data_IF_996810600925
#
_entry.id   IF_996810600925
#
_cell.length_a   1.000
_cell.length_b   1.000
_cell.length_c   1.000
_cell.angle_alpha   90.00
_cell.angle_beta   90.00
_cell.angle_gamma   90.00
#
_symmetry.space_group_name_H-M   'P 1'
#
loop_
_entity.id
_entity.type
_entity.pdbx_description
1 polymer ?
#
# COMPACT_ATOMS: atom_id res chain seq x y z
N UNK A 1 88.05 44.08 14.02
CA UNK A 1 86.09 43.99 13.69
C UNK A 1 86.36 42.99 13.91
N UNK A 2 86.49 41.78 14.37
CA UNK A 2 86.21 40.14 13.66
C UNK A 2 85.56 39.05 14.65
N UNK A 3 84.92 40.12 16.05
CA UNK A 3 84.91 38.97 17.47
C UNK A 3 83.42 38.67 17.92
N UNK A 4 82.37 39.32 16.80
CA UNK A 4 80.76 39.54 17.11
C UNK A 4 80.00 38.11 16.41
N UNK A 5 80.82 37.74 15.15
CA UNK A 5 79.98 36.74 14.47
C UNK A 5 80.15 35.67 14.77
N UNK A 6 80.91 34.78 15.50
CA UNK A 6 81.59 33.58 16.28
C UNK A 6 80.24 33.60 17.57
N UNK A 7 79.63 34.22 17.51
CA UNK A 7 79.12 34.26 19.06
C UNK A 7 77.73 33.95 19.06
N UNK A 8 77.30 34.64 17.56
CA UNK A 8 75.74 34.54 16.91
C UNK A 8 75.45 32.94 16.53
N UNK A 9 76.49 32.53 15.85
CA UNK A 9 76.52 31.11 15.23
C UNK A 9 76.29 30.43 16.06
N UNK A 10 77.07 30.13 17.04
CA UNK A 10 77.70 29.21 18.71
C UNK A 10 76.04 29.30 19.00
N UNK A 11 75.21 30.88 19.30
CA UNK A 11 73.94 30.59 19.88
C UNK A 11 72.94 30.01 19.11
N UNK A 12 72.91 30.60 17.95
CA UNK A 12 71.46 29.58 17.23
C UNK A 12 72.01 27.96 16.97
N UNK A 13 73.24 27.75 16.48
CA UNK A 13 73.58 25.82 16.81
C UNK A 13 73.13 25.30 18.18
N UNK A 14 73.20 26.15 19.45
CA UNK A 14 72.59 25.55 20.35
C UNK A 14 70.74 25.54 20.30
N UNK A 15 70.59 26.72 20.41
CA UNK A 15 68.79 26.44 19.99
C UNK A 15 68.14 25.84 19.40
N UNK A 16 69.11 25.94 18.24
CA UNK A 16 68.19 24.68 16.90
C UNK A 16 68.63 23.47 18.05
N UNK A 17 70.02 23.07 18.15
CA UNK A 17 70.12 21.45 18.68
C UNK A 17 69.37 21.28 20.10
N UNK A 18 68.58 22.53 20.64
CA UNK A 18 68.26 22.28 21.85
C UNK A 18 66.04 21.94 21.89
N UNK A 19 66.29 22.87 20.58
CA UNK A 19 64.52 22.51 19.87
C UNK A 19 64.85 21.55 19.31
N UNK A 20 65.52 21.04 18.68
CA UNK A 20 65.56 19.58 17.64
C UNK A 20 65.66 18.66 18.97
N UNK A 21 66.36 18.52 20.34
CA UNK A 21 65.82 17.65 20.81
C UNK A 21 64.58 17.39 22.04
N UNK A 22 64.63 18.46 21.99
CA UNK A 22 62.67 18.48 22.25
C UNK A 22 61.91 18.38 21.66
N UNK A 23 61.71 18.46 20.50
CA UNK A 23 60.91 18.36 19.33
C UNK A 23 60.09 16.98 19.02
N UNK A 24 61.63 16.08 19.26
CA UNK A 24 62.19 14.59 19.35
C UNK A 24 61.64 14.13 20.32
N UNK A 25 61.54 14.32 21.52
CA UNK A 25 61.28 13.81 22.74
C UNK A 25 59.28 13.59 22.67
N UNK A 26 59.40 15.32 22.38
CA UNK A 26 57.51 15.37 22.04
C UNK A 26 57.23 14.66 20.81
N UNK A 27 57.80 14.17 19.96
CA UNK A 27 57.14 13.24 18.35
C UNK A 27 57.46 11.83 18.96
N UNK A 28 58.51 11.45 20.24
CA UNK A 28 58.57 10.22 20.85
C UNK A 28 57.01 9.88 21.97
N UNK A 29 57.32 10.97 22.44
CA UNK A 29 55.75 10.92 23.88
C UNK A 29 54.69 11.12 22.81
N UNK A 30 54.28 11.77 21.90
CA UNK A 30 53.09 11.38 20.95
C UNK A 30 53.14 10.22 20.28
N UNK A 31 54.13 9.86 19.80
CA UNK A 31 53.99 8.23 19.15
C UNK A 31 53.82 7.45 20.16
N UNK A 32 54.14 7.74 21.10
CA UNK A 32 53.69 6.24 22.31
C UNK A 32 51.88 6.60 23.16
N UNK A 33 51.51 7.70 23.17
CA UNK A 33 50.30 7.89 23.21
C UNK A 33 49.14 8.11 21.92
N UNK A 34 49.63 7.60 21.03
CA UNK A 34 48.56 7.66 19.95
C UNK A 34 48.33 6.14 19.32
N UNK A 35 47.55 5.28 19.10
CA UNK A 35 47.43 3.84 18.66
C UNK A 35 47.22 3.04 19.53
N UNK A 36 46.58 2.51 20.71
CA UNK A 36 45.80 1.25 21.12
C UNK A 36 45.14 0.96 19.68
N UNK A 37 46.16 0.22 19.06
CA UNK A 37 45.53 -0.51 17.93
C UNK A 37 44.99 -1.28 18.03
N UNK A 38 43.90 -1.58 18.22
CA UNK A 38 43.46 -2.47 18.85
C UNK A 38 43.30 -3.65 17.71
N UNK A 39 44.53 -4.18 18.11
CA UNK A 39 45.36 -5.94 17.26
C UNK A 39 44.11 -6.77 17.90
N UNK A 40 43.25 -6.96 16.90
CA UNK A 40 41.94 -8.09 17.13
C UNK A 40 42.63 -8.92 16.53
N UNK A 41 43.47 -9.48 18.08
CA UNK A 41 44.18 -11.23 17.25
C UNK A 41 43.05 -12.35 17.10
N UNK A 42 42.84 -12.77 15.99
CA UNK A 42 42.05 -13.42 15.46
C UNK A 42 42.71 -14.86 15.90
N UNK A 43 43.51 -15.13 16.13
CA UNK A 43 44.49 -16.31 16.92
C UNK A 43 43.87 -16.47 18.41
N UNK A 44 44.13 -15.77 19.17
CA UNK A 44 43.96 -15.35 20.34
C UNK A 44 42.04 -15.52 20.85
N UNK A 45 41.13 -14.77 19.71
CA UNK A 45 39.35 -15.17 19.49
C UNK A 45 39.19 -16.86 19.19
N UNK A 46 39.88 -17.35 18.50
CA UNK A 46 39.81 -18.60 17.95
C UNK A 46 40.46 -19.42 19.55
N UNK A 47 41.78 -19.29 20.24
CA UNK A 47 42.23 -20.45 21.47
C UNK A 47 41.08 -19.90 22.20
N UNK A 48 40.13 -18.99 22.40
CA UNK A 48 39.32 -18.39 23.25
C UNK A 48 37.87 -19.41 22.97
N UNK A 49 37.37 -19.24 21.98
CA UNK A 49 36.49 -19.98 21.55
C UNK A 49 36.54 -21.67 21.56
N UNK A 50 37.44 -22.08 21.17
CA UNK A 50 38.07 -24.05 21.24
C UNK A 50 38.09 -24.11 22.59
N UNK A 51 37.98 -22.82 23.73
CA UNK A 51 38.29 -23.36 25.18
C UNK A 51 36.97 -23.54 25.85
N UNK A 52 35.62 -22.51 24.89
CA UNK A 52 34.78 -23.05 25.36
C UNK A 52 33.76 -23.83 24.78
N UNK A 53 34.84 -24.88 23.95
CA UNK A 53 33.60 -25.65 23.19
C UNK A 53 32.47 -26.59 23.93
N UNK A 54 32.23 -26.57 25.60
CA UNK A 54 31.51 -27.63 26.05
C UNK A 54 30.42 -26.80 26.74
N UNK A 55 30.57 -25.19 26.55
CA UNK A 55 29.89 -24.47 26.80
C UNK A 55 28.71 -24.56 25.54
N UNK A 56 29.67 -24.03 24.25
CA UNK A 56 29.11 -23.96 22.93
C UNK A 56 27.86 -25.08 22.87
N UNK A 57 28.40 -26.42 22.87
CA UNK A 57 27.60 -28.11 22.68
C UNK A 57 26.49 -27.31 23.66
N UNK A 58 26.48 -26.90 25.16
CA UNK A 58 25.02 -26.73 25.78
C UNK A 58 24.04 -25.61 25.17
N UNK A 59 25.19 -24.63 25.19
CA UNK A 59 24.16 -23.28 24.37
C UNK A 59 23.28 -24.31 22.89
N UNK A 60 24.00 -24.61 22.13
CA UNK A 60 23.15 -25.14 21.04
C UNK A 60 22.07 -25.95 21.40
N UNK A 61 22.49 -26.90 22.48
CA UNK A 61 21.47 -27.68 23.01
C UNK A 61 20.00 -27.02 23.17
N UNK A 62 20.44 -25.83 24.04
CA UNK A 62 19.20 -25.44 24.31
C UNK A 62 18.33 -24.53 23.22
N UNK A 63 19.30 -23.97 22.56
CA UNK A 63 19.44 -23.49 21.47
C UNK A 63 18.33 -24.14 20.08
N UNK A 64 18.40 -25.54 20.18
CA UNK A 64 17.68 -26.45 19.40
C UNK A 64 16.24 -27.10 19.94
N UNK A 65 16.07 -26.51 21.44
CA UNK A 65 14.86 -27.34 22.14
C UNK A 65 13.78 -26.05 22.00
N UNK A 66 14.77 -24.26 21.82
CA UNK A 66 13.77 -23.26 22.20
C UNK A 66 13.33 -23.40 20.70
N UNK A 67 14.56 -23.94 19.27
CA UNK A 67 14.36 -23.53 18.40
C UNK A 67 12.99 -24.55 17.60
N UNK A 68 12.89 -25.99 18.30
CA UNK A 68 11.94 -26.57 17.91
C UNK A 68 10.41 -26.25 18.71
N UNK A 69 10.89 -26.11 19.73
CA UNK A 69 9.15 -25.59 20.43
C UNK A 69 8.69 -24.39 18.98
N UNK A 70 9.58 -23.70 18.93
CA UNK A 70 9.48 -21.99 18.16
C UNK A 70 8.56 -22.61 16.64
N UNK A 71 9.52 -23.45 16.27
CA UNK A 71 9.33 -23.93 14.80
C UNK A 71 7.97 -25.03 14.63
N UNK A 72 7.37 -25.06 15.69
CA UNK A 72 6.21 -26.08 15.82
C UNK A 72 5.18 -24.79 15.90
N UNK A 73 5.15 -23.97 16.84
CA UNK A 73 4.71 -22.88 17.01
C UNK A 73 4.21 -21.82 16.35
N UNK A 74 5.40 -21.63 14.83
CA UNK A 74 4.82 -20.95 13.92
C UNK A 74 3.30 -21.83 12.81
N UNK A 75 2.33 -21.64 13.03
CA UNK A 75 1.36 -22.01 12.09
C UNK A 75 2.07 -21.60 10.23
N UNK A 76 1.53 -22.68 9.26
CA UNK A 76 1.94 -22.81 7.81
C UNK A 76 1.59 -21.26 7.30
N UNK A 77 1.36 -21.39 6.18
CA UNK A 77 0.89 -20.29 5.89
C UNK A 77 1.21 -20.86 3.96
N UNK A 78 -0.02 -20.07 3.41
CA UNK A 78 0.06 -20.26 1.91
C UNK A 78 -0.77 -19.31 1.52
N UNK A 79 0.43 -18.71 0.15
CA UNK A 79 0.14 -17.61 -0.60
C UNK A 79 -0.42 -17.98 -1.59
N UNK A 80 -1.61 -17.41 -2.03
CA UNK A 80 -2.38 -17.25 -3.78
C UNK A 80 -1.85 -16.25 -4.35
N UNK A 81 -1.24 -16.37 -5.21
CA UNK A 81 -1.21 -15.59 -6.40
C UNK A 81 -2.27 -15.17 -7.18
N UNK A 82 -2.59 -14.39 -7.61
CA UNK A 82 -3.69 -13.65 -8.90
C UNK A 82 -3.06 -12.89 -9.78
N UNK A 83 -2.53 -12.93 -10.89
CA UNK A 83 -2.28 -12.27 -11.89
C UNK A 83 -3.56 -11.46 -12.83
N UNK A 84 -3.79 -10.54 -12.91
CA UNK A 84 -4.13 -9.79 -13.59
C UNK A 84 -3.57 -9.09 -14.66
N UNK A 85 -4.15 -8.50 -16.01
CA UNK A 85 -3.77 -7.91 -17.19
C UNK A 85 -4.82 -6.73 -17.24
N UNK A 86 -4.33 -5.73 -17.25
CA UNK A 86 -4.98 -4.73 -17.64
C UNK A 86 -5.25 -4.82 -19.27
N UNK A 87 -6.60 -4.87 -19.89
CA UNK A 87 -6.86 -5.33 -21.55
C UNK A 87 -6.21 -3.62 -21.88
N UNK A 88 -5.57 -3.70 -22.68
CA UNK A 88 -5.40 -2.04 -23.39
C UNK A 88 -6.43 -2.19 -24.29
N UNK A 89 -6.92 -1.69 -23.46
CA UNK A 89 -8.46 -1.28 -25.31
C UNK A 89 -7.67 -0.49 -26.15
N UNK A 90 -8.02 -1.19 -27.48
CA UNK A 90 -7.30 -0.90 -28.59
C UNK A 90 -7.30 0.38 -28.73
N UNK A 91 -6.63 1.12 -28.66
CA UNK A 91 -6.59 2.78 -29.10
C UNK A 91 -6.26 3.19 -29.99
N UNK A 92 -6.66 1.64 -31.00
CA UNK A 92 -6.21 1.95 -32.21
C UNK A 92 -7.69 2.61 -33.23
N UNK A 93 -8.02 3.79 -32.99
CA UNK A 93 -8.98 4.67 -34.10
C UNK A 93 -9.71 4.10 -35.02
N UNK A 94 -10.89 3.41 -34.54
CA UNK A 94 -11.75 2.64 -34.82
C UNK A 94 -13.31 2.56 -34.29
N UNK A 95 -13.11 3.18 -33.14
CA UNK A 95 -14.04 3.20 -31.96
C UNK A 95 -14.47 4.73 -32.43
N UNK A 96 -16.02 4.92 -31.51
CA UNK A 96 -17.02 5.96 -31.19
C UNK A 96 -15.89 6.89 -30.94
N UNK A 97 -14.85 6.67 -29.67
CA UNK A 97 -14.27 7.91 -29.59
C UNK A 97 -13.25 8.60 -31.33
N UNK A 98 -13.30 7.67 -31.99
CA UNK A 98 -12.30 8.77 -33.08
C UNK A 98 -13.71 9.30 -33.97
N UNK A 99 -14.77 9.00 -33.94
CA UNK A 99 -15.95 9.84 -34.30
C UNK A 99 -16.45 10.64 -33.59
N UNK A 100 -16.19 10.82 -32.28
CA UNK A 100 -16.77 11.95 -30.92
C UNK A 100 -15.29 12.98 -31.23
N UNK A 101 -14.02 12.56 -31.35
CA UNK A 101 -12.89 13.56 -31.76
C UNK A 101 -13.45 14.12 -33.15
N UNK A 102 -13.76 13.41 -33.93
CA UNK A 102 -14.04 14.51 -35.71
C UNK A 102 -15.24 14.92 -35.09
N UNK A 103 -16.36 14.82 -34.10
CA UNK A 103 -17.80 16.08 -34.12
C UNK A 103 -16.75 16.86 -32.97
N UNK A 104 -15.96 16.98 -31.95
CA UNK A 104 -15.78 17.52 -31.19
C UNK A 104 -14.46 18.93 -31.72
N UNK A 105 -13.41 18.86 -32.81
CA UNK A 105 -12.84 19.31 -33.31
C UNK A 105 -11.32 19.34 -32.43
N UNK A 106 -10.64 18.34 -32.97
CA UNK A 106 -9.32 18.15 -32.72
C UNK A 106 -8.35 18.94 -31.69
N UNK A 107 -8.29 17.97 -30.30
CA UNK A 107 -7.50 18.54 -29.41
C UNK A 107 -7.15 18.10 -28.29
N UNK A 108 -7.86 16.83 -28.29
CA UNK A 108 -7.75 15.86 -26.90
C UNK A 108 -7.35 14.38 -27.79
N UNK A 109 -6.25 14.08 -27.76
CA UNK A 109 -5.51 13.05 -27.68
C UNK A 109 -5.08 12.97 -26.48
N UNK A 110 -5.90 12.30 -25.91
CA UNK A 110 -5.96 11.69 -24.32
C UNK A 110 -5.09 10.09 -24.52
N UNK A 111 -3.72 10.71 -24.10
CA UNK A 111 -2.92 9.78 -24.18
C UNK A 111 -2.67 8.62 -22.98
N UNK A 112 -2.18 7.21 -23.76
CA UNK A 112 -1.09 6.29 -23.20
C UNK A 112 -1.21 6.23 -21.33
N UNK A 113 -1.53 7.28 -20.71
CA UNK A 113 -1.21 7.30 -19.74
C UNK A 113 -2.53 6.70 -18.57
N UNK A 114 -3.69 6.40 -19.20
CA UNK A 114 -4.73 5.93 -18.47
C UNK A 114 -4.65 4.53 -17.87
N UNK A 115 -4.15 3.49 -18.52
CA UNK A 115 -4.05 2.12 -18.39
C UNK A 115 -2.27 1.88 -17.26
N UNK A 116 -1.68 2.99 -17.32
CA UNK A 116 -0.63 3.12 -15.53
C UNK A 116 -0.94 3.44 -14.23
N UNK A 117 -2.09 4.49 -14.40
CA UNK A 117 -2.95 4.82 -13.54
C UNK A 117 -3.97 3.92 -12.74
N UNK A 118 -4.37 3.00 -14.05
CA UNK A 118 -5.39 2.10 -13.17
C UNK A 118 -4.85 0.87 -12.52
N UNK A 119 -3.65 0.68 -13.03
CA UNK A 119 -2.72 -0.62 -12.28
C UNK A 119 -2.16 0.53 -11.17
N UNK A 120 -1.61 1.51 -10.60
CA UNK A 120 -1.22 2.15 -9.60
C UNK A 120 -2.25 2.24 -8.41
N UNK A 121 -3.66 2.67 -9.17
CA UNK A 121 -4.94 2.81 -8.15
C UNK A 121 -5.24 1.07 -7.34
N UNK A 122 -5.16 -0.21 -8.29
CA UNK A 122 -4.89 -1.19 -7.95
C UNK A 122 -4.07 -1.24 -6.29
N UNK A 123 -3.28 -1.27 -6.32
CA UNK A 123 -2.71 -1.26 -4.68
C UNK A 123 -2.98 -0.31 -3.56
N UNK A 124 -3.05 0.86 -3.96
CA UNK A 124 -3.85 1.54 -2.86
C UNK A 124 -5.61 1.41 -2.76
N UNK A 125 -6.02 0.86 -3.85
CA UNK A 125 -7.76 0.26 -3.34
C UNK A 125 -7.24 -0.68 -2.47
N UNK A 126 -6.57 -1.93 -3.05
CA UNK A 126 -6.48 -3.34 -2.12
C UNK A 126 -6.28 -3.01 -0.50
N UNK A 127 -5.66 -2.17 -0.30
CA UNK A 127 -4.59 -1.43 0.61
C UNK A 127 -5.79 0.03 1.57
N UNK A 128 -6.62 -0.07 1.06
CA UNK A 128 -7.68 1.42 1.37
C UNK A 128 -8.29 0.19 2.57
N UNK A 129 -8.85 1.62 3.40
CA UNK A 129 -10.18 0.95 4.80
C UNK A 129 -10.81 0.44 4.26
N UNK A 130 -11.82 0.78 3.36
CA UNK A 130 -13.01 1.12 2.91
C UNK A 130 -13.14 -0.83 2.28
N UNK A 131 -12.32 -0.69 1.19
CA UNK A 131 -12.01 -1.82 0.60
C UNK A 131 -11.88 -3.34 1.70
N UNK A 132 -11.18 -3.35 2.59
CA UNK A 132 -10.89 -3.85 3.39
C UNK A 132 -12.16 -4.21 4.37
N UNK A 133 -12.75 -3.10 4.55
CA UNK A 133 -13.85 -3.16 5.44
C UNK A 133 -15.18 -4.05 4.94
N UNK A 134 -15.24 -3.79 3.97
CA UNK A 134 -16.22 -4.40 2.72
C UNK A 134 -15.83 -6.26 2.81
N UNK A 135 -14.49 -6.21 2.26
CA UNK A 135 -13.77 -7.92 2.41
C UNK A 135 -13.81 -8.55 3.78
N UNK A 136 -13.99 -8.09 4.69
CA UNK A 136 -14.15 -8.51 5.80
C UNK A 136 -15.47 -9.45 6.24
N UNK A 137 -16.44 -8.56 5.50
CA UNK A 137 -17.94 -9.16 5.76
C UNK A 137 -18.02 -10.10 5.41
N UNK A 138 -16.94 -10.47 3.46
CA UNK A 138 -17.62 -11.57 2.87
C UNK A 138 -17.52 -12.78 3.38
N UNK A 139 -18.65 -14.09 3.06
CA UNK A 139 -18.56 -15.06 3.29
C UNK A 139 -17.37 -16.13 2.96
N UNK A 140 -16.74 -16.70 3.62
CA UNK A 140 -15.99 -18.01 3.12
C UNK A 140 -16.21 -19.21 3.72
N UNK A 141 -15.76 -20.43 3.08
CA UNK A 141 -16.23 -21.92 2.91
C UNK A 141 -14.98 -22.00 4.15
N UNK A 142 -15.78 -22.14 5.70
CA UNK A 142 -14.71 -22.94 6.49
C UNK A 142 -14.57 -23.74 6.74
N UNK A 143 -13.29 -24.51 7.62
CA UNK A 143 -13.00 -25.79 7.36
C UNK A 143 -13.70 -27.12 7.88
N UNK A 144 -14.48 -26.78 8.44
CA UNK A 144 -15.73 -27.60 9.74
C UNK A 144 -16.86 -27.47 8.71
N UNK A 145 -17.22 -27.19 7.13
CA UNK A 145 -18.19 -27.08 6.44
C UNK A 145 -19.43 -26.24 6.51
N UNK A 146 -19.49 -25.24 7.41
CA UNK A 146 -20.71 -24.09 7.40
C UNK A 146 -19.74 -22.96 6.74
N UNK A 147 -20.58 -21.91 6.48
CA UNK A 147 -19.85 -20.60 6.31
C UNK A 147 -19.86 -19.90 7.02
N UNK A 148 -18.69 -18.96 7.14
CA UNK A 148 -18.57 -18.23 8.28
C UNK A 148 -18.03 -16.60 7.52
N UNK A 149 -17.82 -15.51 7.92
CA UNK A 149 -17.14 -14.59 7.50
C UNK A 149 -15.81 -14.07 7.42
N UNK A 150 -14.76 -13.93 6.88
CA UNK A 150 -13.65 -13.31 6.84
C UNK A 150 -13.38 -12.97 8.15
N UNK A 151 -14.06 -11.84 8.93
CA UNK A 151 -14.02 -11.12 10.35
C UNK A 151 -13.78 -12.42 11.06
N UNK A 152 -15.03 -13.49 11.37
CA UNK A 152 -15.04 -14.53 12.40
C UNK A 152 -13.43 -15.52 11.98
N UNK A 153 -13.39 -15.43 11.07
CA UNK A 153 -11.98 -16.74 10.47
C UNK A 153 -10.65 -16.01 10.99
N UNK A 154 -10.83 -14.55 11.29
CA UNK A 154 -9.79 -13.67 11.69
C UNK A 154 -9.66 -14.11 12.83
N UNK A 155 -10.75 -14.26 14.17
CA UNK A 155 -10.75 -14.32 15.42
C UNK A 155 -10.83 -16.00 15.64
N UNK A 156 -11.15 -16.65 15.12
CA UNK A 156 -11.41 -17.98 15.44
C UNK A 156 -10.24 -19.16 14.83
N UNK A 157 -9.95 -18.98 13.50
CA UNK A 157 -8.57 -19.69 13.51
C UNK A 157 -7.22 -19.34 13.29
N UNK A 158 -7.86 -17.83 13.14
CA UNK A 158 -6.04 -17.07 12.10
C UNK A 158 -5.24 -17.21 13.65
N UNK A 159 -5.34 -16.69 15.52
CA UNK A 159 -4.34 -16.62 16.31
C UNK A 159 -3.98 -17.86 16.88
N UNK A 160 -2.76 -17.87 16.58
CA UNK A 160 -1.62 -19.10 17.03
C UNK A 160 -1.86 -19.12 18.55
N UNK A 161 -1.66 -19.75 19.05
CA UNK A 161 -1.99 -20.81 20.54
C UNK A 161 -1.00 -19.82 21.77
N UNK A 162 0.02 -19.77 21.25
CA UNK A 162 0.85 -18.85 21.89
C UNK A 162 0.85 -16.95 22.37
N UNK A 163 -0.05 -16.89 21.70
CA UNK A 163 -0.42 -15.35 21.45
C UNK A 163 -1.65 -15.48 23.16
N UNK A 164 -1.86 -16.31 23.32
CA UNK A 164 -3.05 -16.76 24.58
C UNK A 164 -1.25 -16.81 25.94
N UNK A 165 -0.08 -17.31 25.35
CA UNK A 165 0.78 -16.86 26.14
C UNK A 165 1.25 -16.24 26.69
N UNK A 166 1.27 -15.14 25.80
CA UNK A 166 2.21 -14.06 25.68
C UNK A 166 1.17 -12.97 25.97
N UNK A 167 -0.20 -13.05 25.88
CA UNK A 167 -1.06 -12.18 26.11
C UNK A 167 -1.97 -12.54 27.72
N UNK A 168 -1.16 -13.21 28.37
CA UNK A 168 -1.38 -13.79 29.71
C UNK A 168 -1.38 -12.55 30.67
N UNK A 169 -0.09 -11.81 30.76
CA UNK A 169 0.24 -10.65 31.72
C UNK A 169 -0.44 -9.51 31.19
N UNK A 170 -0.98 -9.60 29.87
CA UNK A 170 -1.75 -8.28 29.56
C UNK A 170 -3.35 -8.59 29.91
N UNK A 171 -3.83 -9.61 29.40
CA UNK A 171 -5.04 -10.03 30.18
C UNK A 171 -5.38 -9.96 31.68
N UNK A 172 -4.71 -10.32 32.50
CA UNK A 172 -4.43 -10.01 33.73
C UNK A 172 -4.39 -8.85 34.06
N UNK A 173 -3.59 -7.82 33.52
CA UNK A 173 -3.64 -5.86 33.55
C UNK A 173 -4.78 -5.57 32.89
N UNK A 174 -5.14 -6.33 32.10
CA UNK A 174 -6.58 -5.57 31.39
C UNK A 174 -7.63 -5.72 32.22
N UNK A 175 -7.72 -7.67 32.23
CA UNK A 175 -8.85 -7.46 33.49
C UNK A 175 -8.73 -6.41 34.72
N UNK A 176 -8.06 -6.60 35.36
CA UNK A 176 -7.79 -5.56 36.53
C UNK A 176 -8.01 -3.75 35.98
N UNK A 177 -7.60 -3.40 34.78
CA UNK A 177 -8.15 -2.28 34.12
C UNK A 177 -9.56 -2.08 34.02
N UNK A 178 -10.62 -3.31 33.81
CA UNK A 178 -12.09 -3.49 33.31
C UNK A 178 -12.67 -3.39 34.12
N UNK A 179 -12.34 -3.64 35.26
CA UNK A 179 -13.03 -3.52 37.01
C UNK A 179 -13.04 -1.62 37.19
N UNK A 180 -11.91 -0.76 36.49
CA UNK A 180 -11.95 0.27 36.83
C UNK A 180 -12.22 1.52 35.83
N UNK A 181 -12.26 1.00 34.18
CA UNK A 181 -12.76 1.80 33.60
C UNK A 181 -14.02 0.72 32.79
N UNK A 182 -15.12 1.63 32.92
CA UNK A 182 -16.20 1.07 31.79
C UNK A 182 -15.71 1.13 30.55
N UNK A 183 -15.53 -0.08 29.74
CA UNK A 183 -15.10 0.19 28.63
C UNK A 183 -16.47 0.63 28.07
N UNK A 184 -15.89 2.06 27.40
CA UNK A 184 -16.86 2.96 26.39
C UNK A 184 -17.12 2.00 25.16
N UNK A 185 -17.76 0.83 25.11
CA UNK A 185 -18.17 0.60 23.84
C UNK A 185 -18.67 1.65 22.87
N UNK A 186 -18.39 1.86 22.49
CA UNK A 186 -18.80 2.98 21.67
C UNK A 186 -19.44 2.06 20.42
N UNK A 187 -21.01 1.91 20.68
CA UNK A 187 -21.74 1.43 19.62
C UNK A 187 -21.37 2.29 17.86
N UNK A 188 -20.65 1.14 17.70
CA UNK A 188 -20.51 2.18 16.40
C UNK A 188 -22.61 1.32 15.81
N UNK A 189 -23.03 1.92 15.49
CA UNK A 189 -24.41 2.16 15.07
C UNK A 189 -24.82 3.33 14.07
N UNK A 190 -24.15 4.18 14.01
CA UNK A 190 -24.50 5.01 12.42
C UNK A 190 -23.44 4.83 11.41
N UNK A 191 -23.14 4.31 11.16
CA UNK A 191 -22.23 4.40 9.38
C UNK A 191 -22.55 5.18 8.78
N UNK A 192 -23.34 6.42 8.66
CA UNK A 192 -23.91 7.26 7.96
C UNK A 192 -24.12 8.62 8.40
N UNK A 193 -22.52 9.17 8.91
CA UNK A 193 -22.93 10.95 8.54
C UNK A 193 -21.46 11.11 7.93
N UNK A 194 -21.46 11.60 6.97
CA UNK A 194 -20.42 12.56 6.14
C UNK A 194 -19.10 11.77 5.63
N UNK A 195 -19.16 10.68 5.69
CA UNK A 195 -18.15 10.21 4.58
C UNK A 195 -17.01 9.43 5.75
N UNK A 196 -16.95 10.24 7.17
CA UNK A 196 -16.11 8.99 7.97
C UNK A 196 -16.58 8.01 8.64
N UNK A 197 -15.58 7.36 8.70
CA UNK A 197 -15.55 5.74 8.98
C UNK A 197 -15.12 5.57 10.33
N UNK A 198 -15.62 5.62 11.40
CA UNK A 198 -15.57 5.05 12.71
C UNK A 198 -15.23 3.76 12.50
N UNK A 199 -14.17 3.25 13.19
CA UNK A 199 -13.67 2.08 13.83
C UNK A 199 -13.28 1.79 15.53
N UNK A 200 -13.93 0.47 15.22
CA UNK A 200 -13.70 0.23 16.88
C UNK A 200 -12.26 -0.18 16.82
N UNK A 201 -11.52 -0.47 17.63
CA UNK A 201 -10.36 -0.86 18.26
C UNK A 201 -9.99 -2.54 18.01
N UNK A 202 -10.93 -3.25 17.90
CA UNK A 202 -11.12 -4.43 17.36
C UNK A 202 -11.39 -4.36 15.80
N UNK A 203 -11.51 -3.35 14.91
CA UNK A 203 -12.05 -4.02 13.33
C UNK A 203 -10.64 -3.33 13.41
N UNK A 204 -10.59 -2.21 13.39
CA UNK A 204 -8.89 -1.11 13.21
C UNK A 204 -8.12 -2.51 13.35
N UNK A 205 -7.66 -3.09 14.29
CA UNK A 205 -6.64 -4.50 14.18
C UNK A 205 -6.95 -5.28 13.35
N UNK A 206 -7.98 -5.97 13.06
CA UNK A 206 -8.50 -6.72 11.68
C UNK A 206 -7.97 -6.17 10.44
N UNK A 207 -8.39 -4.93 10.06
CA UNK A 207 -8.09 -4.38 9.19
C UNK A 207 -5.98 -4.29 9.58
N UNK A 208 -5.69 -4.21 10.13
CA UNK A 208 -4.35 -4.20 10.03
C UNK A 208 -3.44 -4.84 9.54
N UNK A 209 -4.09 -6.45 10.30
CA UNK A 209 -4.29 -7.55 9.87
C UNK A 209 -3.78 -7.98 8.12
N UNK A 210 -5.45 -7.94 7.76
CA UNK A 210 -5.98 -7.62 6.60
C UNK A 210 -4.87 -7.18 5.60
N UNK A 211 -4.23 -5.77 6.08
CA UNK A 211 -3.22 -5.00 4.76
C UNK A 211 -2.33 -5.84 5.03
N UNK A 212 -1.36 -6.70 6.19
CA UNK A 212 -0.25 -7.65 5.98
C UNK A 212 -0.80 -8.81 4.82
N UNK A 213 -1.87 -9.67 5.03
CA UNK A 213 -2.44 -10.94 4.29
C UNK A 213 -2.89 -10.52 2.88
N UNK A 214 -3.10 -9.43 2.89
CA UNK A 214 -3.59 -8.78 1.36
C UNK A 214 -2.92 -7.68 1.01
N UNK A 215 -2.12 -8.72 -0.55
CA UNK A 215 -0.87 -7.35 -0.62
C UNK A 215 -1.40 -7.06 -2.43
N UNK A 216 -1.06 -5.82 -2.98
CA UNK A 216 -1.01 -6.19 -4.68
C UNK A 216 -0.27 -5.05 -4.73
N UNK A 217 0.67 -5.67 -5.94
CA UNK A 217 1.91 -5.20 -6.35
C UNK A 217 1.78 -5.03 -8.12
N UNK A 218 2.23 -3.78 -8.65
CA UNK A 218 1.83 -3.83 -9.54
C UNK A 218 3.60 -3.58 -10.22
N UNK A 219 3.96 -4.49 -11.75
CA UNK A 219 4.81 -4.67 -12.62
C UNK A 219 5.06 -3.00 -13.70
N UNK A 220 5.85 -2.34 -13.08
CA UNK A 220 5.94 -0.94 -14.15
C UNK A 220 6.02 -1.12 -15.63
N UNK A 221 6.69 -2.49 -16.05
CA UNK A 221 7.10 -2.95 -16.89
C UNK A 221 5.92 -3.00 -18.14
N UNK A 222 4.75 -4.45 -17.23
CA UNK A 222 4.18 -4.90 -18.18
C UNK A 222 2.61 -4.33 -17.61
N UNK A 223 3.02 -3.33 -16.17
CA UNK A 223 1.70 -2.78 -15.99
C UNK A 223 0.72 -3.82 -15.76
N UNK A 224 0.83 -4.70 -15.13
CA UNK A 224 -0.01 -6.41 -14.71
C UNK A 224 -0.08 -6.31 -13.39
N UNK A 225 -0.87 -6.31 -12.62
CA UNK A 225 -1.51 -6.32 -11.55
C UNK A 225 -1.19 -7.77 -10.82
N UNK A 226 -0.09 -8.21 -9.65
CA UNK A 226 -0.31 -9.65 -9.21
C UNK A 226 -1.09 -9.00 -7.94
N UNK A 227 -2.21 -10.13 -7.33
CA UNK A 227 -2.23 -9.79 -6.04
C UNK A 227 -1.67 -11.16 -5.54
N UNK A 228 -1.58 -10.85 -4.03
CA UNK A 228 -0.95 -11.53 -3.36
C UNK A 228 -1.81 -11.66 -2.02
N UNK A 229 -2.27 -13.06 -1.09
CA UNK A 229 -3.45 -13.58 -0.56
C UNK A 229 -3.03 -14.43 0.05
N UNK A 230 -2.11 -14.10 1.34
CA UNK A 230 -1.57 -15.18 2.75
C UNK A 230 -2.21 -15.50 3.82
N UNK A 231 -2.65 -16.66 3.88
CA UNK A 231 -3.46 -17.56 4.80
C UNK A 231 -2.92 -18.88 5.66
N UNK A 232 -3.68 -18.98 6.53
CA UNK A 232 -2.94 -20.02 7.06
C UNK A 232 -4.03 -21.38 6.37
N UNK A 233 -5.14 -21.56 5.49
CA UNK A 233 -5.77 -22.69 5.18
C UNK A 233 -5.89 -22.04 3.39
N UNK A 234 -5.29 -22.95 3.32
CA UNK A 234 -5.09 -23.04 1.75
C UNK A 234 -6.16 -22.76 0.43
N UNK A 235 -7.68 -23.90 1.10
CA UNK A 235 -8.53 -23.44 0.42
C UNK A 235 -9.23 -21.94 0.45
N UNK A 236 -9.27 -21.66 1.55
CA UNK A 236 -9.53 -20.17 2.30
C UNK A 236 -8.89 -19.07 1.70
N UNK A 237 -7.20 -19.15 1.65
CA UNK A 237 -6.98 -18.46 0.54
C UNK A 237 -7.16 -18.19 -0.58
N UNK A 238 -7.17 -19.19 -1.61
CA UNK A 238 -8.17 -19.30 -3.19
C UNK A 238 -9.20 -18.63 -2.99
N UNK A 239 -10.25 -18.81 -2.21
CA UNK A 239 -11.57 -18.31 -2.20
C UNK A 239 -11.33 -16.79 -2.13
N UNK A 240 -10.56 -16.30 -0.81
CA UNK A 240 -10.07 -14.78 -0.92
C UNK A 240 -9.66 -14.27 -1.65
N UNK A 241 -8.38 -14.61 -1.81
CA UNK A 241 -7.83 -14.20 -3.67
C UNK A 241 -8.65 -13.65 -4.43
N UNK A 242 -10.13 -14.80 -5.10
CA UNK A 242 -10.59 -14.90 -6.24
C UNK A 242 -11.92 -13.75 -6.14
N UNK A 243 -12.15 -13.57 -4.61
CA UNK A 243 -13.05 -12.20 -4.08
C UNK A 243 -11.95 -11.13 -4.18
N UNK A 244 -11.03 -11.37 -3.40
CA UNK A 244 -10.46 -9.64 -3.54
C UNK A 244 -10.43 -9.15 -5.13
N UNK A 245 -9.86 -10.01 -6.06
CA UNK A 245 -9.81 -9.46 -7.50
C UNK A 245 -11.26 -8.88 -7.79
N UNK A 246 -12.33 -9.87 -8.03
CA UNK A 246 -13.34 -9.40 -8.17
C UNK A 246 -13.91 -8.34 -8.12
N UNK A 247 -13.77 -7.84 -6.55
CA UNK A 247 -13.99 -6.69 -5.67
C UNK A 247 -13.32 -5.58 -5.94
N UNK A 248 -11.94 -6.21 -6.55
CA UNK A 248 -11.02 -4.57 -6.79
C UNK A 248 -11.84 -4.61 -8.05
N UNK A 249 -11.77 -5.45 -9.15
CA UNK A 249 -12.43 -5.15 -10.45
C UNK A 249 -13.71 -4.30 -10.53
N UNK A 250 -14.54 -4.30 -9.43
CA UNK A 250 -15.94 -3.47 -9.14
C UNK A 250 -15.54 -2.29 -8.53
N UNK A 251 -14.51 -2.23 -7.53
CA UNK A 251 -14.15 -0.69 -7.51
C UNK A 251 -13.60 -0.10 -8.43
N UNK A 252 -12.79 -0.36 -9.64
CA UNK A 252 -12.31 0.46 -10.55
C UNK A 252 -13.02 0.48 -11.50
N UNK A 253 -13.95 -0.35 -11.93
CA UNK A 253 -15.23 0.14 -12.87
C UNK A 253 -15.89 0.83 -12.42
N UNK A 254 -16.68 1.00 -11.18
CA UNK A 254 -17.28 2.16 -10.80
C UNK A 254 -16.58 3.29 -9.80
N UNK A 255 -15.58 3.74 -9.75
CA UNK A 255 -14.44 4.76 -9.62
C UNK A 255 -14.01 5.57 -11.20
N UNK A 256 -13.92 4.30 -12.35
CA UNK A 256 -14.22 5.02 -13.00
C UNK A 256 -14.99 5.61 -13.73
N UNK A 257 -15.95 4.76 -13.72
CA UNK A 257 -17.31 5.02 -14.53
C UNK A 257 -18.33 5.94 -13.99
N UNK A 258 -18.21 6.63 -12.29
CA UNK A 258 -18.88 7.17 -11.67
C UNK A 258 -19.04 8.71 -12.22
N UNK A 259 -17.97 9.54 -12.82
CA UNK A 259 -17.71 10.83 -13.01
C UNK A 259 -18.45 10.59 -14.84
N UNK A 260 -18.27 9.51 -15.69
CA UNK A 260 -19.03 9.38 -16.70
C UNK A 260 -20.15 9.40 -16.65
N UNK A 261 -20.96 8.61 -15.61
CA UNK A 261 -22.39 8.67 -15.31
C UNK A 261 -23.08 9.89 -14.53
N UNK A 262 -22.49 10.43 -13.98
CA UNK A 262 -22.84 11.62 -13.66
C UNK A 262 -23.07 13.00 -14.31
N UNK A 263 -21.64 12.57 -15.52
CA UNK A 263 -21.73 13.78 -16.92
C UNK A 263 -23.48 13.12 -17.41
N UNK A 264 -23.44 12.23 -17.78
CA UNK A 264 -24.99 11.26 -18.47
C UNK A 264 -25.83 11.72 -17.75
N UNK A 265 -26.13 11.77 -16.82
CA UNK A 265 -27.54 11.99 -16.07
C UNK A 265 -27.78 13.67 -16.03
N UNK A 266 -26.53 14.56 -15.84
CA UNK A 266 -26.84 15.51 -16.32
C UNK A 266 -26.90 16.03 -17.77
N UNK A 267 -27.01 15.40 -18.69
CA UNK A 267 -26.82 15.63 -20.00
C UNK A 267 -28.29 14.87 -20.14
N UNK A 268 -28.71 13.88 -19.45
CA UNK A 268 -30.59 13.28 -19.42
C UNK A 268 -31.26 14.62 -19.15
N UNK A 269 -30.74 15.17 -17.99
CA UNK A 269 -31.77 16.12 -17.51
C UNK A 269 -31.47 17.11 -18.48
N UNK A 270 -30.79 17.51 -19.06
CA UNK A 270 -30.22 18.89 -19.80
C UNK A 270 -30.98 18.90 -21.47
N UNK A 271 -31.40 17.34 -21.54
CA UNK A 271 -31.90 16.73 -23.14
C UNK A 271 -33.48 16.96 -22.74
N UNK A 272 -34.09 16.64 -21.60
CA UNK A 272 -35.85 17.18 -21.21
C UNK A 272 -35.67 18.39 -21.41
N UNK A 273 -35.09 19.21 -20.58
CA UNK A 273 -35.57 20.39 -20.64
C UNK A 273 -35.10 21.22 -21.94
N UNK A 274 -34.67 21.09 -23.21
CA UNK A 274 -34.11 21.54 -23.99
C UNK A 274 -35.52 21.55 -25.17
N UNK A 275 -35.84 19.82 -24.93
CA UNK A 275 -36.71 18.82 -25.27
C UNK A 275 -38.38 20.21 -25.39
N UNK A 276 -38.43 19.75 -24.06
CA UNK A 276 -39.68 20.73 -23.22
C UNK A 276 -39.60 22.36 -24.28
N UNK A 277 -38.69 23.21 -24.41
CA UNK A 277 -38.59 24.43 -24.93
C UNK A 277 -38.51 24.16 -26.39
N UNK A 278 -38.15 23.35 -26.70
CA UNK A 278 -39.00 23.19 -28.27
C UNK A 278 -39.95 23.17 -28.73
N UNK A 279 -40.58 22.19 -28.03
CA UNK A 279 -41.71 21.62 -28.00
C UNK A 279 -43.18 23.29 -27.68
N UNK A 280 -42.50 23.52 -26.67
CA UNK A 280 -42.91 24.98 -26.23
C UNK A 280 -42.93 26.09 -27.24
N UNK A 281 -41.84 25.93 -27.98
CA UNK A 281 -41.27 27.33 -29.01
C UNK A 281 -42.06 26.57 -30.47
N UNK A 282 -42.41 25.57 -30.65
CA UNK A 282 -43.22 25.12 -31.88
C UNK A 282 -44.46 25.20 -31.53
N UNK A 283 -45.10 24.96 -30.69
CA UNK A 283 -46.64 25.29 -29.83
C UNK A 283 -47.08 26.75 -30.54
N UNK A 284 -45.97 27.42 -30.07
CA UNK A 284 -45.96 29.27 -30.01
C UNK A 284 -46.37 29.67 -31.28
N UNK A 285 -45.10 28.75 -32.09
CA UNK A 285 -45.06 29.30 -33.74
C UNK A 285 -46.56 28.50 -34.27
N UNK A 286 -47.19 27.64 -34.11
CA UNK A 286 -48.04 27.15 -34.83
C UNK A 286 -49.40 27.74 -34.76
N UNK A 287 -49.47 27.93 -33.06
CA UNK A 287 -50.79 28.43 -32.50
C UNK A 287 -50.73 30.25 -32.82
N UNK A 288 -49.50 30.77 -33.37
CA UNK A 288 -49.42 32.18 -34.03
C UNK A 288 -49.90 31.94 -35.73
N UNK A 289 -49.49 31.23 -36.20
CA UNK A 289 -50.07 31.05 -38.08
C UNK A 289 -51.38 30.83 -37.64
N UNK A 290 -51.91 30.37 -36.56
CA UNK A 290 -53.55 29.28 -36.83
C UNK A 290 -54.18 30.44 -36.17
N UNK A 291 -53.98 31.22 -35.60
CA UNK A 291 -54.55 32.78 -35.77
C UNK A 291 -54.41 33.77 -35.89
N UNK A 292 -53.51 33.91 -37.47
CA UNK A 292 -53.08 35.15 -38.22
C UNK A 292 -53.36 34.41 -39.72
N UNK A 293 -54.01 33.41 -39.91
CA UNK A 293 -54.59 33.39 -41.16
C UNK A 293 -54.44 34.18 -42.94
N UNK A 294 -54.46 34.89 -42.28
CA UNK A 294 -54.32 36.62 -43.63
C UNK A 294 -52.86 37.17 -43.41
N UNK A 295 -51.64 36.78 -44.17
CA UNK A 295 -50.71 37.73 -43.57
C UNK A 295 -50.09 39.02 -44.72
N UNK A 296 -51.22 40.09 -44.22
CA UNK A 296 -50.91 41.19 -44.95
C UNK A 296 -50.04 41.96 -44.36
N UNK A 297 -50.06 42.49 -43.38
CA UNK A 297 -49.17 43.19 -42.31
C UNK A 297 -47.68 42.81 -42.57
N UNK A 298 -46.52 43.97 -42.88
CA UNK A 298 -45.09 43.84 -42.46
C UNK A 298 -44.78 43.31 -40.97
N UNK A 299 -45.40 43.56 -39.91
CA UNK A 299 -45.61 43.19 -38.67
C UNK A 299 -45.73 41.98 -38.57
N UNK A 300 -46.93 41.17 -38.78
CA UNK A 300 -47.32 39.97 -38.91
C UNK A 300 -46.11 39.35 -39.54
N UNK A 301 -45.46 39.24 -40.48
CA UNK A 301 -44.48 38.72 -41.06
C UNK A 301 -43.16 38.37 -39.92
N UNK A 302 -43.01 39.74 -39.73
CA UNK A 302 -41.47 40.10 -38.89
C UNK A 302 -41.74 38.80 -37.39
N UNK A 303 -42.86 38.73 -36.76
CA UNK A 303 -43.25 38.61 -35.70
C UNK A 303 -43.53 36.58 -36.04
N UNK A 304 -44.02 36.33 -36.94
CA UNK A 304 -43.73 35.18 -37.43
C UNK A 304 -42.10 35.00 -37.42
N UNK A 305 -41.74 35.71 -38.47
CA UNK A 305 -40.38 34.83 -39.07
C UNK A 305 -39.26 35.16 -37.32
N UNK A 306 -39.11 35.64 -36.31
CA UNK A 306 -38.84 35.72 -35.36
C UNK A 306 -39.18 34.42 -34.67
N UNK A 307 -40.30 34.13 -34.44
CA UNK A 307 -40.90 32.73 -33.87
C UNK A 307 -40.46 31.54 -34.66
N UNK A 308 -40.12 31.70 -35.49
CA UNK A 308 -40.02 30.82 -36.60
C UNK A 308 -38.21 30.25 -36.37
N UNK A 309 -37.30 31.40 -36.22
CA UNK A 309 -35.93 31.48 -35.73
C UNK A 309 -36.13 31.22 -34.40
N UNK A 310 -36.57 31.64 -33.62
CA UNK A 310 -36.53 30.94 -31.83
C UNK A 310 -36.70 29.05 -32.13
N UNK A 311 -38.09 29.13 -32.55
CA UNK A 311 -38.16 27.37 -32.90
C UNK A 311 -36.90 26.87 -33.22
N UNK A 312 -36.27 27.49 -34.55
CA UNK A 312 -35.35 26.62 -35.64
C UNK A 312 -34.24 26.70 -34.64
N UNK A 313 -33.61 27.69 -33.77
CA UNK A 313 -32.41 27.72 -32.46
C UNK A 313 -32.87 26.59 -31.37
N UNK A 314 -34.02 26.72 -30.70
CA UNK A 314 -34.35 25.84 -29.95
C UNK A 314 -34.04 24.42 -30.55
N UNK A 315 -34.30 23.59 -31.41
CA UNK A 315 -34.55 22.87 -32.21
C UNK A 315 -32.63 22.52 -32.31
N UNK A 316 -31.74 23.56 -33.13
CA UNK A 316 -30.48 23.17 -33.09
C UNK A 316 -29.76 22.89 -31.70
N UNK A 317 -30.60 23.45 -30.61
CA UNK A 317 -30.24 23.26 -29.68
C UNK A 317 -30.60 21.68 -29.06
N UNK A 318 -31.15 21.73 -28.54
CA UNK A 318 -31.97 20.04 -28.49
C UNK A 318 -31.12 19.43 -29.39
N UNK A 319 -30.93 19.45 -30.93
CA UNK A 319 -30.48 18.60 -31.33
C UNK A 319 -28.82 17.78 -30.89
N UNK A 320 -28.47 19.15 -30.51
CA UNK A 320 -26.98 19.35 -30.41
C UNK A 320 -26.68 18.79 -28.82
N UNK A 321 -27.66 18.90 -27.87
CA UNK A 321 -27.68 18.16 -26.53
C UNK A 321 -27.83 15.93 -27.02
N UNK A 322 -28.56 16.27 -27.65
CA UNK A 322 -29.31 14.82 -28.17
C UNK A 322 -27.87 13.93 -28.87
N UNK A 323 -27.18 14.79 -29.49
CA UNK A 323 -26.15 14.30 -29.79
C UNK A 323 -24.77 14.12 -28.56
N UNK A 324 -24.28 15.12 -27.93
CA UNK A 324 -23.90 15.53 -26.75
C UNK A 324 -24.34 14.32 -25.90
N UNK A 325 -25.69 13.55 -25.63
CA UNK A 325 -26.00 12.50 -24.31
C UNK A 325 -25.88 11.44 -25.09
N UNK A 326 -25.86 11.21 -26.95
CA UNK A 326 -25.41 9.84 -26.73
C UNK A 326 -23.91 9.81 -27.17
N UNK A 327 -23.14 10.52 -27.18
CA UNK A 327 -21.38 10.75 -27.16
C UNK A 327 -21.28 10.52 -25.58
N UNK A 328 -21.84 11.02 -24.70
CA UNK A 328 -22.06 10.52 -22.82
C UNK A 328 -21.93 9.10 -22.77
N UNK A 329 -23.24 8.49 -23.14
CA UNK A 329 -23.78 7.26 -22.82
C UNK A 329 -22.65 6.43 -23.43
N UNK A 330 -21.91 6.30 -24.47
CA UNK A 330 -20.64 6.04 -25.45
C UNK A 330 -20.03 5.43 -24.18
N UNK A 331 -19.23 7.00 -24.14
CA UNK A 331 -18.51 7.30 -23.32
C UNK A 331 -17.83 6.29 -21.90
N UNK A 332 -19.28 6.06 -20.79
CA UNK A 332 -19.82 5.54 -19.76
C UNK A 332 -19.75 3.85 -20.49
N UNK A 333 -19.57 3.25 -21.74
CA UNK A 333 -19.20 2.24 -22.12
C UNK A 333 -18.04 1.63 -21.99
N UNK A 334 -17.23 2.80 -22.63
CA UNK A 334 -15.87 2.55 -23.02
C UNK A 334 -14.76 2.96 -21.83
N UNK A 335 -15.31 3.69 -21.16
CA UNK A 335 -14.58 4.15 -19.49
C UNK A 335 -15.12 2.61 -18.34
N UNK A 336 -15.33 1.35 -18.87
CA UNK A 336 -15.55 -0.02 -18.21
C UNK A 336 -14.40 -0.40 -18.66
N UNK A 337 -12.94 -0.93 -17.41
CA UNK A 337 -11.70 -1.17 -17.91
C UNK A 337 -12.50 -2.96 -17.91
N UNK A 338 -11.73 -3.47 -18.89
CA UNK A 338 -11.58 -5.21 -18.90
C UNK A 338 -10.58 -6.13 -18.31
N UNK A 339 -10.38 -6.32 -16.99
CA UNK A 339 -8.81 -6.77 -16.71
C UNK A 339 -8.85 -8.27 -17.20
N UNK A 340 -8.15 -8.58 -18.43
CA UNK A 340 -7.98 -10.46 -18.30
C UNK A 340 -7.21 -10.90 -17.04
N UNK A 341 -8.12 -12.06 -16.28
CA UNK A 341 -7.07 -12.23 -15.47
C UNK A 341 -6.03 -13.47 -16.49
N UNK A 342 -4.70 -13.70 -15.73
CA UNK A 342 -3.88 -14.40 -16.73
C UNK A 342 -3.55 -15.29 -16.13
N UNK A 343 -3.66 -15.22 -14.51
CA UNK A 343 -3.19 -16.32 -13.57
C UNK A 343 -4.20 -16.38 -12.28
N UNK A 344 -5.46 -17.54 -12.53
CA UNK A 344 -6.72 -17.54 -11.64
C UNK A 344 -6.01 -17.77 -10.55
N UNK A 345 -6.54 -17.68 -9.23
CA UNK A 345 -6.24 -18.37 -8.13
C UNK A 345 -6.34 -20.07 -7.76
N UNK A 346 -5.40 -20.28 -7.55
CA UNK A 346 -4.93 -22.13 -7.59
C UNK A 346 -4.51 -22.00 -6.34
N UNK A 347 -5.14 -22.84 -5.22
CA UNK A 347 -5.18 -23.91 -3.89
C UNK A 347 -3.86 -24.43 -4.25
N UNK A 348 -2.88 -24.01 -2.94
CA UNK A 348 -1.50 -24.26 -3.08
C UNK A 348 -1.12 -25.14 -2.82
N UNK A 349 -0.14 -25.91 -3.34
CA UNK A 349 -0.02 -27.33 -2.44
C UNK A 349 1.16 -27.51 -1.28
N UNK A 350 2.03 -26.43 -1.40
CA UNK A 350 3.12 -26.40 -0.61
C UNK A 350 2.84 -25.03 0.44
N UNK A 351 3.60 -24.91 1.77
CA UNK A 351 3.62 -23.50 2.11
C UNK A 351 4.31 -22.78 1.78
N UNK A 352 3.96 -21.33 1.75
CA UNK A 352 4.96 -20.22 1.15
C UNK A 352 5.90 -19.71 2.26
N UNK A 353 5.82 -19.96 3.65
CA UNK A 353 6.57 -19.62 4.68
C UNK A 353 7.78 -20.53 4.73
N UNK A 354 8.81 -19.88 5.65
CA UNK A 354 10.63 -20.44 5.42
C UNK A 354 10.13 -22.03 6.62
N UNK A 355 10.71 -22.57 6.05
CA UNK A 355 10.71 -24.36 6.41
C UNK A 355 10.82 -24.20 8.08
N UNK A 356 10.48 -25.13 8.68
CA UNK A 356 10.35 -25.30 10.08
C UNK A 356 12.18 -25.32 10.34
N UNK A 357 13.01 -26.48 9.39
CA UNK A 357 14.37 -26.30 10.02
C UNK A 357 15.23 -25.08 9.54
N UNK A 358 14.68 -23.97 8.64
CA UNK A 358 15.78 -22.57 8.68
C UNK A 358 15.02 -22.04 10.62
N UNK A 359 14.00 -22.53 10.78
CA UNK A 359 13.47 -21.36 12.07
C UNK A 359 14.62 -22.58 13.40
N UNK A 360 14.35 -23.60 13.48
CA UNK A 360 15.49 -24.35 13.96
C UNK A 360 16.90 -24.14 13.98
N UNK A 361 17.69 -23.90 12.96
CA UNK A 361 18.83 -23.76 12.46
C UNK A 361 19.63 -22.13 12.79
N UNK A 362 18.61 -21.39 12.42
CA UNK A 362 18.86 -19.92 12.93
C UNK A 362 18.81 -19.45 14.48
N UNK A 363 17.60 -19.94 15.31
CA UNK A 363 17.85 -20.49 17.33
C UNK A 363 18.70 -21.46 17.39
N UNK A 364 19.37 -22.32 16.88
CA UNK A 364 21.07 -22.59 17.35
C UNK A 364 21.58 -21.73 16.85
N UNK A 365 22.20 -21.24 15.77
CA UNK A 365 22.88 -20.24 15.51
C UNK A 365 23.22 -19.17 16.30
N UNK A 366 21.70 -18.53 16.51
CA UNK A 366 21.68 -17.55 17.82
C UNK A 366 22.37 -17.89 18.89
N UNK A 367 21.44 -18.88 19.19
CA UNK A 367 22.02 -19.16 20.59
C UNK A 367 23.82 -19.56 20.84
N UNK A 368 24.35 -20.11 20.15
CA UNK A 368 25.76 -20.12 19.73
C UNK A 368 26.26 -18.79 19.85
N UNK A 369 25.83 -17.80 19.04
CA UNK A 369 26.37 -16.69 18.56
C UNK A 369 26.54 -15.85 20.16
N UNK A 370 25.19 -15.88 21.04
CA UNK A 370 24.77 -15.12 22.00
C UNK A 370 26.21 -15.52 23.34
N UNK A 371 26.30 -16.97 22.96
CA UNK A 371 27.46 -17.47 24.34
C UNK A 371 28.98 -17.06 23.82
N UNK A 372 29.11 -16.72 22.64
CA UNK A 372 30.45 -16.29 22.57
C UNK A 372 30.82 -14.73 22.63
N UNK A 373 29.47 -14.31 22.61
CA UNK A 373 29.19 -12.49 22.30
C UNK A 373 29.65 -12.66 24.28
N UNK A 374 28.79 -13.24 25.14
CA UNK A 374 29.16 -13.04 26.42
C UNK A 374 30.11 -13.28 26.77
N UNK A 375 30.95 -14.35 25.98
CA UNK A 375 32.12 -14.91 26.47
C UNK A 375 33.22 -14.14 25.85
N UNK A 376 33.20 -13.21 24.57
CA UNK A 376 34.53 -12.60 24.79
C UNK A 376 34.67 -10.77 25.16
N UNK A 377 33.38 -10.77 25.39
CA UNK A 377 32.77 -9.18 25.74
C UNK A 377 32.50 -9.43 27.34
N UNK A 378 31.70 -10.11 27.54
CA UNK A 378 30.63 -9.89 28.88
C UNK A 378 32.10 -10.17 30.09
N UNK A 379 32.53 -10.99 29.95
CA UNK A 379 33.91 -11.30 31.24
C UNK A 379 34.71 -9.51 31.22
N UNK A 380 34.57 -9.02 30.48
CA UNK A 380 35.59 -8.00 30.33
C UNK A 380 34.77 -6.63 30.90
N UNK A 381 33.33 -6.49 30.55
CA UNK A 381 32.21 -5.82 31.18
C UNK A 381 32.12 -5.74 32.53
N UNK A 382 32.02 -7.31 32.97
CA UNK A 382 31.56 -7.60 34.49
C UNK A 382 33.34 -7.14 35.29
N UNK A 383 33.78 -7.51 34.91
CA UNK A 383 35.04 -6.66 35.62
C UNK A 383 35.44 -5.36 35.85
N UNK A 384 35.19 -4.84 34.59
CA UNK A 384 34.89 -3.24 34.22
C UNK A 384 34.12 -2.91 35.43
N UNK A 385 33.02 -2.89 35.77
CA UNK A 385 31.67 -2.97 36.49
C UNK A 385 31.98 -3.23 38.13
N UNK A 386 32.99 -4.29 38.23
CA UNK A 386 33.31 -4.46 38.93
C UNK A 386 35.08 -3.38 40.21
N UNK A 387 35.32 -3.00 38.98
CA UNK A 387 36.53 -2.10 39.32
C UNK A 387 35.76 -0.63 39.33
N UNK A 388 34.42 -0.46 38.94
CA UNK A 388 33.91 0.86 39.17
C UNK A 388 32.82 1.09 40.52
N UNK A 389 32.56 0.04 41.20
CA UNK A 389 32.01 -0.47 42.51
C UNK A 389 33.03 -1.01 43.74
N UNK A 390 34.22 -0.81 43.30
CA UNK A 390 35.34 -1.24 44.52
C UNK A 390 35.97 0.30 44.39
#
# INVERSE_FOLDING_TARGET
ESRGLGDVYKRQVYTTMIDGESEKEIKLRQSNQGDQEIEIDLMDILRKIIGIRKKIYKAAGIGLIIGIIIAISIPKQYTVEVTLSPEMGSTKGGGLSGLAASFLGSGATMSDGTDALNASLSADIVSSTPFLLELSTMEIPASKGENMTLSTYLDEEYIPWWSYVIGFPSIIIDGAKSLFIEEDELVSSNRTNQGIIELSKKESKKIEVLKKMITAIVDKKTSMTTVAVTLQNPKVAAVVADSVVKKLQEYIIDYRTTKAKEDCIYLEKLFKERQQEYYAAQKEYANYIDSHDNIILQSVRAEQERLQNDMSLAYQVYSQVANQLQVARAKVQEEKPVFAVVEPAVVPLEPSGASKKVYVLVFVFLSVCLVVFWKLFGDDFLNKIKEIRA
#
